data_IF_316788142511
#
_entry.id   IF_316788142511
#
_cell.length_a   1.000
_cell.length_b   1.000
_cell.length_c   1.000
_cell.angle_alpha   90.00
_cell.angle_beta   90.00
_cell.angle_gamma   90.00
#
_symmetry.space_group_name_H-M   'P 1'
#
loop_
_entity.id
_entity.type
_entity.pdbx_description
1 polymer ?
#
# COMPACT_ATOMS: atom_id res chain seq x y z
N UNK A 1 -4.83 -50.22 71.15
CA UNK A 1 -3.79 -50.12 70.35
C UNK A 1 -4.74 -49.32 68.92
N UNK A 2 -4.29 -47.62 68.86
CA UNK A 2 -4.76 -46.45 67.87
C UNK A 2 -3.68 -46.25 66.90
N UNK A 3 -3.53 -46.24 65.65
CA UNK A 3 -2.93 -44.96 65.30
C UNK A 3 -2.65 -44.24 64.16
N UNK A 4 -2.15 -43.36 64.23
CA UNK A 4 -1.94 -41.59 63.89
C UNK A 4 -0.90 -41.54 62.76
N UNK A 5 -1.39 -40.48 61.88
CA UNK A 5 -0.43 -40.72 60.53
C UNK A 5 -0.49 -38.88 60.75
N UNK A 6 0.85 -38.11 61.46
CA UNK A 6 1.65 -36.87 61.14
C UNK A 6 2.22 -36.57 59.99
N UNK A 7 1.75 -35.97 59.24
CA UNK A 7 1.75 -34.89 58.08
C UNK A 7 2.62 -33.48 58.01
N UNK A 8 3.45 -33.40 57.01
CA UNK A 8 3.89 -32.46 57.02
C UNK A 8 5.38 -32.00 57.71
N UNK A 9 6.01 -33.18 58.05
CA UNK A 9 7.08 -33.29 58.72
C UNK A 9 8.08 -32.27 57.71
N UNK A 10 9.31 -31.79 58.59
CA UNK A 10 10.66 -31.32 57.80
C UNK A 10 11.62 -32.66 57.29
N UNK A 11 12.31 -32.18 56.61
CA UNK A 11 12.82 -33.53 55.73
C UNK A 11 14.23 -34.04 56.71
N UNK A 12 14.38 -32.47 57.64
CA UNK A 12 15.27 -33.45 59.22
C UNK A 12 14.46 -33.75 60.24
N UNK A 13 13.54 -33.42 60.40
CA UNK A 13 12.68 -34.79 61.76
C UNK A 13 13.00 -35.74 61.31
N UNK A 14 13.25 -36.59 62.73
CA UNK A 14 13.89 -37.89 62.86
C UNK A 14 12.87 -38.49 63.92
N UNK A 15 12.93 -40.27 63.21
CA UNK A 15 11.46 -41.11 64.43
C UNK A 15 11.72 -40.62 65.49
N UNK A 16 12.92 -40.55 66.38
CA UNK A 16 12.98 -40.15 67.77
C UNK A 16 12.72 -38.98 68.53
N UNK A 17 12.85 -38.00 67.54
CA UNK A 17 12.11 -36.85 67.80
C UNK A 17 10.78 -36.59 67.91
N UNK A 18 10.26 -37.16 67.07
CA UNK A 18 8.77 -37.78 66.68
C UNK A 18 7.93 -38.37 67.70
N UNK A 19 8.92 -39.94 68.04
CA UNK A 19 8.41 -40.50 69.54
C UNK A 19 8.62 -39.83 70.51
N UNK A 20 9.47 -39.21 71.26
CA UNK A 20 9.92 -38.64 72.13
C UNK A 20 8.75 -37.42 72.45
N UNK A 21 8.85 -36.83 71.35
CA UNK A 21 7.40 -36.17 71.49
C UNK A 21 5.73 -36.24 71.96
N UNK A 22 5.94 -37.71 70.73
CA UNK A 22 4.61 -38.64 71.07
C UNK A 22 4.34 -38.91 72.56
N UNK A 23 5.47 -39.61 72.86
CA UNK A 23 5.61 -40.32 74.27
C UNK A 23 4.96 -39.12 74.98
N UNK A 24 4.86 -38.12 75.24
CA UNK A 24 4.44 -36.84 76.00
C UNK A 24 2.68 -37.16 76.52
N UNK A 25 2.16 -37.70 75.57
CA UNK A 25 0.58 -37.73 75.23
C UNK A 25 0.37 -39.72 76.34
N UNK A 26 1.34 -39.98 76.20
CA UNK A 26 1.41 -41.59 76.38
C UNK A 26 2.20 -42.70 75.75
N UNK A 27 1.97 -44.18 76.09
CA UNK A 27 2.85 -45.01 75.61
C UNK A 27 2.14 -45.45 74.05
N UNK A 28 3.59 -45.05 73.73
CA UNK A 28 3.84 -45.67 72.03
C UNK A 28 4.15 -47.19 71.68
N UNK A 29 3.95 -47.94 70.75
CA UNK A 29 4.25 -48.98 70.12
C UNK A 29 4.72 -49.35 69.47
N UNK A 30 5.00 -48.16 68.47
CA UNK A 30 5.39 -48.54 66.96
C UNK A 30 5.43 -46.96 66.75
N UNK A 31 6.90 -46.31 66.27
CA UNK A 31 6.68 -45.29 65.65
C UNK A 31 8.07 -45.06 64.32
N UNK A 32 7.44 -44.79 62.81
CA UNK A 32 8.38 -44.74 61.70
C UNK A 32 7.92 -43.49 61.20
N UNK A 33 9.05 -43.36 60.16
CA UNK A 33 8.53 -42.51 59.19
C UNK A 33 8.95 -43.38 57.73
N UNK A 34 8.15 -42.72 57.33
CA UNK A 34 7.89 -42.55 55.42
C UNK A 34 7.89 -41.95 54.37
N UNK A 35 8.58 -41.28 53.84
CA UNK A 35 8.59 -39.75 53.20
C UNK A 35 8.38 -38.87 54.40
N UNK A 36 7.67 -37.61 53.67
CA UNK A 36 7.45 -36.77 54.64
C UNK A 36 6.06 -36.78 55.66
N UNK A 37 6.17 -38.23 56.26
CA UNK A 37 5.15 -38.79 56.98
C UNK A 37 5.47 -39.54 58.32
N UNK A 38 5.35 -39.14 59.66
CA UNK A 38 5.21 -40.42 60.69
C UNK A 38 3.95 -41.20 60.97
N UNK A 39 4.30 -42.53 61.17
CA UNK A 39 3.33 -42.91 61.83
C UNK A 39 3.27 -43.34 63.25
N UNK A 40 2.55 -43.25 63.82
CA UNK A 40 2.72 -43.48 65.46
C UNK A 40 1.60 -44.52 65.82
N UNK A 41 1.66 -45.59 66.51
CA UNK A 41 0.64 -46.27 67.11
C UNK A 41 0.60 -46.23 68.37
N UNK A 42 -0.08 -45.18 69.31
CA UNK A 42 -0.46 -45.46 70.63
C UNK A 42 -1.08 -46.64 71.13
N UNK A 43 -0.71 -47.19 72.52
CA UNK A 43 -1.20 -48.45 73.27
C UNK A 43 -2.48 -48.23 73.42
N UNK A 44 -2.65 -47.14 73.94
CA UNK A 44 -4.14 -46.97 74.14
C UNK A 44 -5.00 -45.44 73.21
N UNK A 45 -6.45 -46.28 73.16
CA UNK A 45 -7.02 -45.25 71.95
C UNK A 45 -7.03 -43.60 72.59
N UNK A 46 -7.31 -43.38 74.02
CA UNK A 46 -7.56 -42.14 74.52
C UNK A 46 -6.32 -40.81 74.19
N UNK A 47 -5.27 -41.74 74.55
CA UNK A 47 -4.17 -40.72 74.27
C UNK A 47 -3.72 -40.32 72.61
N UNK A 48 -4.26 -41.54 72.03
CA UNK A 48 -4.04 -40.92 70.57
C UNK A 48 -6.06 -39.82 70.04
N UNK A 49 -6.59 -39.78 70.40
CA UNK A 49 -7.73 -39.01 71.15
C UNK A 49 -7.16 -37.66 71.44
N UNK A 50 -6.46 -37.28 72.49
CA UNK A 50 -6.00 -36.39 72.55
C UNK A 50 -5.04 -35.44 72.28
N UNK A 51 -3.74 -36.74 71.57
CA UNK A 51 -3.13 -36.03 70.74
C UNK A 51 -3.52 -35.56 69.50
N UNK A 52 -4.73 -35.85 68.81
CA UNK A 52 -5.54 -35.84 67.52
C UNK A 52 -5.88 -34.53 68.09
N UNK A 53 -6.77 -34.30 69.04
CA UNK A 53 -7.39 -33.27 69.71
C UNK A 53 -6.22 -31.77 69.47
N UNK A 54 -5.25 -32.18 70.21
CA UNK A 54 -3.98 -30.96 70.67
C UNK A 54 -3.51 -30.59 68.79
N UNK A 55 -4.07 -31.45 68.02
CA UNK A 55 -3.41 -31.10 66.49
C UNK A 55 -3.30 -29.44 66.25
N UNK A 56 -3.42 -28.00 65.92
CA UNK A 56 -1.26 -28.45 65.15
C UNK A 56 -0.32 -28.58 66.51
N UNK A 57 0.61 -29.79 66.01
CA UNK A 57 1.58 -29.87 66.78
C UNK A 57 3.08 -28.95 66.81
N UNK A 58 3.72 -28.81 67.21
CA UNK A 58 5.04 -28.17 67.23
C UNK A 58 5.78 -29.43 67.79
N UNK A 59 6.80 -30.23 66.90
CA UNK A 59 7.32 -31.32 67.54
C UNK A 59 8.81 -30.91 67.34
N UNK A 60 9.24 -29.89 66.24
CA UNK A 60 10.59 -29.50 66.18
C UNK A 60 10.08 -27.97 65.92
N UNK A 61 11.20 -27.36 65.99
CA UNK A 61 11.53 -25.82 65.19
C UNK A 61 11.20 -25.24 64.07
N UNK A 62 10.91 -26.33 63.16
CA UNK A 62 10.73 -26.05 62.00
C UNK A 62 9.51 -26.13 61.04
N UNK A 63 8.49 -26.58 61.76
CA UNK A 63 7.07 -26.06 61.62
C UNK A 63 6.28 -26.77 62.59
N UNK A 64 4.77 -26.48 62.06
CA UNK A 64 3.57 -26.96 62.99
C UNK A 64 3.07 -28.11 61.70
N UNK A 65 3.07 -29.56 62.69
CA UNK A 65 2.59 -30.81 62.17
C UNK A 65 1.16 -30.72 62.14
N UNK A 66 0.77 -31.78 61.31
CA UNK A 66 -1.33 -32.25 61.52
C UNK A 66 -1.17 -33.39 61.99
N UNK A 67 -1.38 -33.81 63.10
CA UNK A 67 -1.98 -35.35 63.32
C UNK A 67 -3.27 -35.55 62.55
N UNK A 68 -3.49 -36.96 62.31
CA UNK A 68 -4.84 -37.52 61.30
C UNK A 68 -5.02 -38.88 61.94
N UNK A 69 -5.94 -39.61 61.97
CA UNK A 69 -6.25 -40.98 62.35
C UNK A 69 -5.48 -41.52 60.88
N UNK A 70 -5.06 -42.77 61.41
CA UNK A 70 -4.54 -43.63 60.24
C UNK A 70 -6.01 -44.68 59.91
N UNK A 71 -6.75 -44.28 58.76
CA UNK A 71 -7.65 -45.11 58.36
C UNK A 71 -7.33 -46.25 57.97
N UNK A 72 -7.95 -47.13 58.08
CA UNK A 72 -7.45 -49.08 57.33
C UNK A 72 -8.21 -49.30 56.12
N UNK A 73 -7.34 -48.11 55.33
CA UNK A 73 -7.80 -48.44 53.95
C UNK A 73 -7.66 -49.65 53.11
N UNK A 74 -8.60 -50.45 53.04
CA UNK A 74 -8.45 -51.91 52.22
C UNK A 74 -7.20 -51.72 50.84
N UNK A 75 -6.20 -52.74 50.43
CA UNK A 75 -5.28 -52.42 49.86
C UNK A 75 -5.73 -52.59 48.07
N UNK A 76 -7.30 -52.80 47.76
CA UNK A 76 -7.45 -53.18 46.43
C UNK A 76 -8.60 -52.18 45.79
N UNK A 77 -7.74 -50.72 45.42
CA UNK A 77 -8.45 -50.00 44.26
C UNK A 77 -7.33 -49.26 43.90
N UNK A 78 -6.42 -49.11 42.99
CA UNK A 78 -5.30 -48.88 42.47
C UNK A 78 -6.21 -48.15 40.62
N UNK A 79 -7.44 -47.50 40.79
CA UNK A 79 -7.30 -46.56 39.76
C UNK A 79 -8.07 -45.66 40.15
N UNK A 80 -7.78 -43.97 39.46
CA UNK A 80 -9.15 -42.87 39.76
C UNK A 80 -9.77 -42.30 40.64
N UNK A 81 -9.34 -42.93 41.94
CA UNK A 81 -9.71 -42.04 43.03
C UNK A 81 -8.31 -41.38 43.96
N UNK A 82 -8.23 -40.00 43.03
CA UNK A 82 -6.94 -38.90 43.86
C UNK A 82 -8.11 -38.82 45.09
N UNK A 83 -8.33 -39.42 46.29
CA UNK A 83 -8.78 -38.98 47.50
C UNK A 83 -8.78 -37.79 48.15
N UNK A 84 -9.65 -37.15 47.30
CA UNK A 84 -9.31 -35.29 47.67
C UNK A 84 -9.37 -35.76 49.56
N UNK A 85 -8.99 -34.68 49.99
CA UNK A 85 -9.21 -34.27 51.90
C UNK A 85 -10.05 -33.58 52.13
N UNK A 86 -11.09 -34.21 52.34
CA UNK A 86 -12.80 -34.15 52.76
C UNK A 86 -12.91 -32.81 52.43
N UNK A 87 -13.26 -32.07 51.48
CA UNK A 87 -13.47 -30.55 50.88
C UNK A 87 -14.58 -30.04 51.88
N UNK A 88 -13.61 -29.58 52.88
CA UNK A 88 -14.16 -28.69 53.90
C UNK A 88 -13.83 -27.88 54.60
N UNK A 89 -12.01 -28.30 55.00
CA UNK A 89 -11.12 -27.49 55.77
C UNK A 89 -10.67 -26.64 54.94
N UNK A 90 -10.95 -26.61 53.57
CA UNK A 90 -10.40 -25.02 52.88
C UNK A 90 -11.50 -24.33 53.01
N UNK A 91 -13.04 -24.67 52.83
CA UNK A 91 -14.29 -23.50 52.87
C UNK A 91 -14.61 -22.81 53.85
N UNK A 92 -13.70 -23.42 55.34
CA UNK A 92 -13.65 -22.42 56.46
C UNK A 92 -12.55 -21.27 56.85
N UNK A 93 -11.57 -20.70 55.02
CA UNK A 93 -10.37 -19.87 55.56
C UNK A 93 -10.71 -18.88 54.41
N UNK A 94 -10.27 -17.48 54.78
CA UNK A 94 -10.22 -16.18 54.48
C UNK A 94 -8.56 -16.42 54.31
N UNK A 95 -8.62 -15.01 53.28
CA UNK A 95 -7.60 -14.16 53.26
C UNK A 95 -7.67 -13.28 53.41
N UNK A 96 -6.81 -12.58 54.01
CA UNK A 96 -6.91 -11.21 54.50
C UNK A 96 -5.92 -10.27 54.24
N UNK A 97 -6.35 -8.91 53.45
CA UNK A 97 -4.91 -8.12 52.95
C UNK A 97 -5.16 -6.98 53.68
N UNK A 98 -4.34 -6.24 54.11
CA UNK A 98 -4.36 -4.76 55.11
C UNK A 98 -2.45 -4.47 55.17
N UNK A 99 -2.36 -3.45 56.09
CA UNK A 99 -1.51 -2.89 56.72
C UNK A 99 -0.80 -3.85 57.63
N UNK A 100 0.43 -3.78 57.82
CA UNK A 100 1.22 -4.35 58.84
C UNK A 100 0.42 -4.46 60.08
N UNK A 101 0.05 -2.98 60.55
CA UNK A 101 -0.07 -2.51 61.77
C UNK A 101 -1.46 -3.29 62.04
N UNK A 102 -2.56 -3.31 61.24
CA UNK A 102 -4.16 -4.20 61.30
C UNK A 102 -3.81 -5.51 61.40
N UNK A 103 -2.55 -6.14 60.57
CA UNK A 103 -2.63 -7.59 60.58
C UNK A 103 -1.81 -8.47 61.88
N UNK A 104 -1.72 -7.53 63.41
CA UNK A 104 -1.14 -8.03 64.19
C UNK A 104 -2.29 -9.41 64.63
N UNK A 105 -1.91 -10.31 64.91
CA UNK A 105 -2.62 -11.52 64.64
C UNK A 105 -3.72 -11.50 66.21
N UNK A 106 -3.52 -11.01 67.03
CA UNK A 106 -4.52 -10.83 68.09
C UNK A 106 -5.28 -9.54 68.02
N UNK A 107 -5.17 -8.96 67.20
CA UNK A 107 -6.12 -7.72 66.67
C UNK A 107 -6.78 -8.49 65.47
N UNK A 108 -6.91 -9.32 64.69
CA UNK A 108 -7.12 -10.16 63.59
C UNK A 108 -8.41 -10.89 64.48
N UNK A 109 -7.76 -11.87 65.22
CA UNK A 109 -8.31 -12.72 65.94
C UNK A 109 -9.64 -12.41 66.88
N UNK A 110 -9.31 -11.05 67.70
CA UNK A 110 -10.48 -9.96 68.58
C UNK A 110 -11.34 -9.75 67.48
N UNK A 111 -11.23 -9.21 66.48
CA UNK A 111 -11.86 -8.91 65.25
C UNK A 111 -12.83 -9.82 64.44
N UNK A 112 -12.45 -10.61 63.81
CA UNK A 112 -13.02 -12.13 63.39
C UNK A 112 -13.85 -12.90 64.27
N UNK A 113 -13.33 -13.27 65.46
CA UNK A 113 -14.35 -13.96 66.60
C UNK A 113 -15.63 -13.20 66.78
N UNK A 114 -16.37 -11.73 66.40
CA UNK A 114 -17.32 -11.14 65.84
C UNK A 114 -18.31 -12.06 65.06
N UNK A 115 -17.63 -13.04 64.23
CA UNK A 115 -18.94 -13.71 63.11
C UNK A 115 -18.55 -15.10 63.67
N UNK A 116 -17.94 -15.52 64.57
CA UNK A 116 -17.86 -17.19 65.40
C UNK A 116 -16.62 -17.51 65.19
N UNK A 117 -16.43 -18.43 66.56
CA UNK A 117 -14.81 -18.81 66.43
C UNK A 117 -13.68 -18.84 65.68
N UNK A 118 -12.48 -18.33 66.06
CA UNK A 118 -11.71 -18.41 65.19
C UNK A 118 -10.73 -19.12 65.34
N UNK A 119 -10.10 -20.95 65.33
CA UNK A 119 -9.63 -22.06 65.43
C UNK A 119 -8.15 -21.25 64.95
N UNK A 120 -7.84 -20.80 63.96
CA UNK A 120 -6.30 -20.62 63.82
C UNK A 120 -6.46 -18.98 63.17
N UNK A 121 -5.39 -18.34 63.35
CA UNK A 121 -4.98 -16.80 62.90
C UNK A 121 -3.68 -17.40 61.86
N UNK A 122 -2.82 -17.03 60.67
CA UNK A 122 -1.59 -17.43 60.80
C UNK A 122 -1.31 -15.85 59.88
N UNK A 123 -0.76 -15.20 60.66
CA UNK A 123 -0.51 -13.57 60.03
C UNK A 123 0.83 -13.55 59.62
N UNK A 124 1.22 -13.24 58.33
CA UNK A 124 2.21 -12.60 57.62
C UNK A 124 1.99 -11.03 57.17
N UNK A 125 2.54 -10.18 58.12
CA UNK A 125 2.43 -8.70 58.19
C UNK A 125 3.40 -7.85 57.32
N UNK A 126 4.78 -8.52 57.11
CA UNK A 126 5.88 -8.07 56.56
C UNK A 126 5.40 -8.79 54.50
N UNK A 127 4.46 -9.72 54.34
CA UNK A 127 3.87 -10.18 52.62
C UNK A 127 2.33 -9.28 53.00
N UNK A 128 1.99 -8.40 53.63
CA UNK A 128 0.75 -7.60 53.68
C UNK A 128 -0.80 -8.70 53.71
N UNK A 129 -0.37 -9.76 54.00
CA UNK A 129 -1.66 -10.54 54.27
C UNK A 129 -1.85 -11.47 55.79
N UNK A 130 -3.00 -12.26 56.07
CA UNK A 130 -3.01 -12.82 56.78
C UNK A 130 -4.19 -14.03 56.82
N UNK A 131 -4.07 -15.22 57.18
CA UNK A 131 -5.33 -16.51 56.88
C UNK A 131 -5.78 -16.54 58.10
N UNK A 132 -7.01 -16.41 58.21
CA UNK A 132 -8.08 -16.92 59.06
C UNK A 132 -8.53 -18.18 58.84
N UNK A 133 -8.65 -19.11 59.54
CA UNK A 133 -9.69 -20.51 59.73
C UNK A 133 -10.52 -20.04 60.75
N UNK A 134 -11.51 -20.26 60.65
CA UNK A 134 -12.96 -20.56 61.70
C UNK A 134 -12.98 -21.78 61.45
N UNK A 135 -13.51 -22.37 62.69
CA UNK A 135 -14.59 -23.38 62.99
C UNK A 135 -15.70 -23.79 61.99
N UNK A 136 -16.32 -23.01 62.21
CA UNK A 136 -17.72 -22.94 61.11
C UNK A 136 -18.33 -22.65 60.34
N UNK A 137 -18.40 -23.13 58.85
CA UNK A 137 -18.85 -22.59 57.60
C UNK A 137 -19.72 -21.08 57.62
N UNK A 138 -20.75 -21.18 58.65
CA UNK A 138 -21.64 -20.12 58.61
C UNK A 138 -20.46 -18.72 59.67
N UNK A 139 -19.78 -18.96 59.92
CA UNK A 139 -18.42 -17.57 60.58
C UNK A 139 -17.86 -17.47 59.38
N UNK A 140 -17.06 -17.96 57.96
CA UNK A 140 -17.07 -17.80 57.26
C UNK A 140 -17.69 -17.01 56.43
N UNK A 141 -18.86 -17.78 55.96
CA UNK A 141 -19.91 -17.12 55.02
C UNK A 141 -20.49 -15.47 55.90
N UNK A 142 -20.52 -15.25 57.13
CA UNK A 142 -20.66 -14.15 57.37
C UNK A 142 -19.93 -13.21 57.42
N UNK A 143 -18.58 -13.35 57.64
CA UNK A 143 -17.37 -12.21 57.22
C UNK A 143 -17.39 -11.85 55.82
N UNK A 144 -17.16 -13.15 54.71
CA UNK A 144 -17.17 -13.07 53.54
C UNK A 144 -18.44 -12.42 52.83
N UNK A 145 -19.43 -12.20 53.37
CA UNK A 145 -20.90 -11.34 53.00
C UNK A 145 -20.61 -10.33 53.66
N UNK A 146 -19.51 -9.74 54.27
CA UNK A 146 -19.72 -8.44 54.53
C UNK A 146 -19.21 -7.68 53.80
N UNK A 147 -19.25 -6.50 53.76
CA UNK A 147 -18.52 -5.97 51.92
C UNK A 147 -17.79 -4.88 52.28
N UNK A 148 -17.62 -4.63 53.98
CA UNK A 148 -16.30 -3.53 53.84
C UNK A 148 -16.33 -4.04 55.36
N UNK A 149 -14.60 -4.27 55.79
CA UNK A 149 -14.42 -4.93 57.18
C UNK A 149 -13.28 -3.64 57.67
N UNK A 150 -13.25 -3.52 58.70
CA UNK A 150 -12.31 -2.15 59.38
C UNK A 150 -12.20 -2.32 60.92
N UNK A 151 -10.69 -2.10 60.33
CA UNK A 151 -9.42 -2.65 61.87
C UNK A 151 -9.06 -1.54 62.13
N UNK A 152 -9.05 -0.75 63.37
CA UNK A 152 -8.31 0.06 64.00
C UNK A 152 -8.24 1.11 62.58
N UNK A 153 -9.34 1.66 62.90
CA UNK A 153 -10.33 2.76 60.90
C UNK A 153 -9.66 2.65 60.13
N UNK A 154 -9.02 1.77 59.71
CA UNK A 154 -8.36 1.61 57.89
C UNK A 154 -9.56 0.66 57.42
N UNK A 155 -9.41 0.15 56.31
CA UNK A 155 -10.35 -1.05 55.38
C UNK A 155 -9.53 -2.19 55.63
N UNK A 156 -10.15 -3.56 55.30
CA UNK A 156 -9.63 -4.57 55.35
C UNK A 156 -10.35 -5.19 54.26
N UNK A 157 -9.15 -6.07 53.39
CA UNK A 157 -9.71 -6.37 52.21
C UNK A 157 -10.08 -8.08 52.58
N UNK A 158 -11.21 -8.46 52.04
CA UNK A 158 -11.38 -10.19 52.54
C UNK A 158 -11.82 -10.86 51.54
N UNK A 159 -10.94 -11.63 51.43
CA UNK A 159 -11.00 -12.99 49.66
C UNK A 159 -11.32 -14.38 50.55
N UNK A 160 -11.69 -15.12 49.62
CA UNK A 160 -11.84 -16.43 49.64
C UNK A 160 -9.95 -17.25 49.79
N UNK A 161 -10.10 -18.10 50.87
CA UNK A 161 -8.57 -18.55 50.67
C UNK A 161 -8.56 -19.13 49.26
N UNK A 162 -7.51 -18.76 48.60
CA UNK A 162 -6.89 -19.41 47.58
C UNK A 162 -5.36 -19.90 47.95
N UNK A 163 -5.05 -20.72 47.76
CA UNK A 163 -3.69 -21.45 47.66
C UNK A 163 -2.51 -20.43 46.76
N UNK A 164 -1.50 -20.61 47.18
CA UNK A 164 -0.23 -19.67 46.66
C UNK A 164 -0.59 -20.27 45.60
N UNK A 165 0.18 -21.53 45.35
CA UNK A 165 0.23 -22.15 43.91
C UNK A 165 -1.14 -22.12 42.66
N UNK A 166 -2.12 -21.72 43.53
CA UNK A 166 -3.42 -21.78 42.46
C UNK A 166 -3.57 -20.02 41.73
N UNK A 167 -2.60 -19.42 42.86
CA UNK A 167 -3.11 -17.80 42.83
C UNK A 167 -2.03 -17.61 41.83
N UNK A 168 -0.99 -17.91 42.06
CA UNK A 168 0.37 -18.14 40.44
C UNK A 168 -0.17 -18.22 39.38
N UNK A 169 -0.77 -19.71 39.67
CA UNK A 169 -1.14 -20.55 38.20
C UNK A 169 -2.25 -19.67 37.25
N UNK A 170 -3.01 -18.76 38.10
CA UNK A 170 -4.34 -18.38 37.95
C UNK A 170 -3.38 -16.93 37.16
N UNK A 171 -2.70 -16.10 37.64
CA UNK A 171 -1.95 -15.37 36.87
C UNK A 171 -1.10 -15.63 35.88
N UNK A 172 -0.27 -16.43 36.11
CA UNK A 172 0.65 -17.01 34.25
C UNK A 172 -0.56 -16.96 33.01
N UNK A 173 -1.96 -17.85 33.48
CA UNK A 173 -2.85 -18.48 32.57
C UNK A 173 -3.37 -17.28 32.02
N UNK A 174 -3.71 -16.05 33.01
CA UNK A 174 -4.41 -15.07 32.45
C UNK A 174 -3.18 -14.12 31.53
N UNK A 175 -1.66 -14.09 31.69
CA UNK A 175 -1.09 -13.38 31.14
C UNK A 175 -0.93 -14.17 30.21
N UNK A 176 -1.07 -15.11 29.82
CA UNK A 176 -0.47 -15.93 28.92
C UNK A 176 -2.14 -16.41 27.69
N UNK A 177 -3.18 -15.86 28.42
CA UNK A 177 -3.78 -15.63 27.38
C UNK A 177 -4.42 -14.09 26.73
N UNK A 178 -3.71 -13.23 27.49
CA UNK A 178 -3.47 -11.76 27.11
C UNK A 178 -2.30 -11.83 25.91
N UNK A 179 -1.32 -12.27 26.05
CA UNK A 179 -0.52 -12.60 24.93
C UNK A 179 -0.68 -13.12 24.10
N UNK A 180 -1.34 -14.43 23.92
CA UNK A 180 -2.17 -15.10 22.86
C UNK A 180 -3.54 -13.76 21.92
N UNK A 181 -4.05 -13.48 22.80
CA UNK A 181 -5.09 -12.40 22.09
C UNK A 181 -4.35 -11.40 21.83
N UNK A 182 -3.36 -10.73 22.01
CA UNK A 182 -2.64 -9.53 21.73
C UNK A 182 -1.71 -9.91 20.20
N UNK A 183 -1.32 -11.60 19.97
CA UNK A 183 -0.69 -11.93 19.00
C UNK A 183 -1.70 -11.90 17.97
N UNK A 184 -2.93 -12.40 18.17
CA UNK A 184 -4.26 -12.78 17.04
C UNK A 184 -4.66 -11.12 16.66
N UNK A 185 -4.60 -10.07 17.71
CA UNK A 185 -4.88 -9.30 17.00
C UNK A 185 -3.91 -8.54 15.85
N UNK A 186 -2.21 -8.34 16.26
CA UNK A 186 -1.37 -8.37 15.52
C UNK A 186 -1.49 -8.86 14.00
N UNK A 187 -1.49 -9.83 14.21
CA UNK A 187 -1.89 -11.27 13.14
C UNK A 187 -3.52 -10.39 12.04
N UNK A 188 -4.35 -10.42 12.63
CA UNK A 188 -5.60 -9.58 11.99
C UNK A 188 -5.14 -8.52 11.27
N UNK A 189 -4.16 -7.91 12.06
CA UNK A 189 -4.09 -6.25 11.50
C UNK A 189 -2.81 -6.70 10.49
N UNK A 190 -1.71 -7.36 10.13
CA UNK A 190 -0.81 -7.79 9.59
C UNK A 190 -1.19 -8.22 8.33
N UNK A 191 -2.59 -9.14 8.33
CA UNK A 191 -3.25 -9.53 6.73
C UNK A 191 -3.88 -8.32 6.43
N UNK A 192 -4.58 -7.72 7.34
CA UNK A 192 -5.36 -6.76 6.78
C UNK A 192 -4.42 -5.73 6.23
N UNK A 193 -2.61 -5.22 6.68
CA UNK A 193 -2.31 -4.78 5.62
C UNK A 193 -1.56 -5.01 4.30
N UNK A 194 -1.52 -6.21 4.42
CA UNK A 194 -1.37 -7.06 3.25
C UNK A 194 -2.50 -6.64 2.07
N UNK A 195 -4.07 -6.84 2.25
CA UNK A 195 -4.97 -7.01 1.50
C UNK A 195 -4.90 -5.16 1.33
N UNK A 196 -4.65 -3.93 2.02
CA UNK A 196 -4.41 -2.59 1.02
C UNK A 196 -3.50 -2.60 0.97
N UNK A 197 -2.28 -3.14 0.95
CA UNK A 197 -1.25 -2.84 -0.25
C UNK A 197 -1.24 -3.79 -1.79
N UNK A 198 -2.24 -4.83 -1.40
CA UNK A 198 -2.45 -5.55 -2.80
C UNK A 198 -3.22 -4.91 -3.52
N UNK A 199 -4.72 -4.04 -2.88
CA UNK A 199 -5.76 -3.29 -3.67
C UNK A 199 -5.36 -1.79 -4.00
N UNK A 200 -4.14 -1.51 -3.11
CA UNK A 200 -3.26 -0.59 -4.12
C UNK A 200 -2.61 -0.38 -4.73
N UNK A 201 -1.85 -1.47 -5.19
CA UNK A 201 -1.09 -1.85 -6.48
C UNK A 201 -1.62 -2.50 -7.44
N UNK A 202 -3.50 -2.64 -7.13
CA UNK A 202 -3.79 -2.94 -8.34
C UNK A 202 -4.76 -1.64 -8.93
N UNK A 203 -5.00 -0.48 -7.53
CA UNK A 203 -5.13 1.05 -8.47
C UNK A 203 -4.23 1.28 -9.18
N UNK A 204 -3.17 1.59 -8.73
CA UNK A 204 -1.51 1.72 -9.20
C UNK A 204 -1.74 1.04 -10.80
N UNK A 205 -2.00 0.24 -11.01
CA UNK A 205 -1.78 -0.52 -12.05
C UNK A 205 -2.95 -0.21 -13.43
N UNK A 206 -4.07 -0.03 -12.37
CA UNK A 206 -5.80 0.91 -13.48
C UNK A 206 -5.29 2.30 -13.66
N UNK A 207 -4.76 3.04 -12.74
CA UNK A 207 -4.36 4.48 -12.82
C UNK A 207 -3.38 4.32 -14.39
N UNK A 208 -2.21 3.35 -14.16
CA UNK A 208 -1.15 3.88 -15.65
C UNK A 208 -1.73 2.64 -16.70
N UNK A 209 -2.88 2.16 -16.80
CA UNK A 209 -3.29 1.77 -17.57
C UNK A 209 -4.36 2.22 -18.17
N UNK A 210 -4.46 3.47 -17.37
CA UNK A 210 -5.92 4.37 -17.86
C UNK A 210 -5.06 5.30 -18.82
N UNK A 211 -4.21 6.23 -18.19
CA UNK A 211 -3.37 6.77 -18.18
C UNK A 211 -2.27 6.42 -19.68
N UNK A 212 -1.75 4.99 -20.02
CA UNK A 212 -1.06 4.76 -21.04
C UNK A 212 -2.50 4.76 -22.61
N UNK A 213 -3.61 4.43 -21.95
CA UNK A 213 -4.84 4.65 -23.31
C UNK A 213 -5.22 6.07 -23.54
N UNK A 214 -4.78 6.83 -22.57
CA UNK A 214 -5.14 7.85 -23.21
C UNK A 214 -3.65 8.86 -23.83
N UNK A 215 -2.37 8.22 -23.49
CA UNK A 215 -1.46 8.65 -24.30
C UNK A 215 -1.78 8.63 -25.63
N UNK A 216 -1.94 6.78 -26.02
CA UNK A 216 -2.44 6.25 -27.08
C UNK A 216 -3.42 7.52 -27.51
N UNK A 217 -4.22 7.56 -27.49
CA UNK A 217 -5.35 8.74 -28.19
C UNK A 217 -4.30 9.62 -28.32
N UNK A 218 -3.89 10.50 -27.69
CA UNK A 218 -3.13 12.02 -28.03
C UNK A 218 -2.08 11.54 -29.05
N UNK A 219 -1.49 10.44 -29.08
CA UNK A 219 -0.48 9.95 -29.60
C UNK A 219 -1.55 10.09 -31.25
N UNK A 220 -2.71 9.78 -31.26
CA UNK A 220 -2.97 8.50 -32.68
C UNK A 220 -3.82 10.62 -32.81
N UNK A 221 -4.32 11.36 -32.03
CA UNK A 221 -4.23 12.73 -32.61
C UNK A 221 -3.88 13.72 -33.31
N UNK A 222 -2.44 13.47 -32.36
CA UNK A 222 -1.35 14.35 -33.20
C UNK A 222 -0.91 13.65 -34.41
N UNK A 223 -0.97 12.47 -34.84
CA UNK A 223 -0.61 12.21 -36.18
C UNK A 223 -1.61 12.19 -37.20
N UNK A 224 -2.95 12.51 -36.66
CA UNK A 224 -4.47 12.81 -37.83
C UNK A 224 -3.52 14.76 -37.87
N UNK A 225 -3.32 15.25 -37.04
CA UNK A 225 -3.54 16.51 -37.14
C UNK A 225 -2.64 17.02 -37.86
N UNK A 226 -0.82 16.29 -37.86
CA UNK A 226 0.07 16.43 -38.79
C UNK A 226 -0.48 15.94 -40.67
N UNK A 227 -1.35 14.79 -40.10
CA UNK A 227 -1.90 14.52 -41.55
C UNK A 227 -2.47 15.44 -42.51
N UNK A 228 -3.47 15.85 -42.01
CA UNK A 228 -3.58 17.02 -42.13
C UNK A 228 -3.23 18.21 -42.65
N UNK A 229 -2.17 18.84 -41.76
CA UNK A 229 -1.41 19.92 -42.24
C UNK A 229 -0.58 19.44 -42.84
N UNK A 230 0.05 18.10 -43.59
CA UNK A 230 0.84 17.90 -44.81
C UNK A 230 0.00 18.26 -46.00
N UNK A 231 -1.41 17.15 -45.98
CA UNK A 231 -2.71 17.76 -46.95
C UNK A 231 -2.69 19.16 -47.32
N UNK A 232 -2.82 19.98 -46.31
CA UNK A 232 -3.06 21.34 -46.28
C UNK A 232 -2.40 22.00 -47.08
N UNK A 233 -0.62 21.73 -46.76
CA UNK A 233 0.30 22.53 -46.99
C UNK A 233 0.79 21.89 -48.58
N UNK A 234 0.04 20.90 -49.09
CA UNK A 234 -0.13 20.34 -50.56
C UNK A 234 -0.74 21.03 -51.50
N UNK A 235 -2.20 20.78 -50.72
CA UNK A 235 -2.87 21.98 -51.93
C UNK A 235 -2.52 23.11 -51.43
N UNK A 236 -1.64 24.10 -50.67
CA UNK A 236 -1.15 25.28 -50.70
C UNK A 236 -0.48 25.82 -52.22
N UNK A 237 0.69 24.67 -52.09
CA UNK A 237 1.74 24.35 -53.23
C UNK A 237 1.18 24.17 -54.26
N UNK A 238 0.10 23.41 -54.38
CA UNK A 238 -0.75 23.23 -56.14
C UNK A 238 -1.29 24.45 -56.12
N UNK A 239 -1.95 25.33 -55.47
CA UNK A 239 -2.97 26.69 -55.32
C UNK A 239 -1.77 27.42 -55.93
N UNK A 240 -0.56 27.98 -55.53
CA UNK A 240 0.65 28.66 -55.95
C UNK A 240 0.92 28.06 -57.21
N UNK A 241 1.45 26.84 -57.59
CA UNK A 241 1.49 26.59 -58.66
C UNK A 241 0.63 26.65 -59.96
N UNK A 242 -0.40 26.81 -59.28
CA UNK A 242 -1.73 26.92 -60.35
C UNK A 242 -2.04 28.81 -60.68
N UNK A 243 -1.94 29.57 -59.65
CA UNK A 243 -1.56 30.72 -59.57
C UNK A 243 -0.68 31.24 -60.61
N UNK A 244 0.70 30.60 -60.74
CA UNK A 244 1.41 30.79 -61.46
C UNK A 244 1.18 30.53 -62.93
N UNK A 245 0.77 29.39 -63.09
CA UNK A 245 0.65 28.86 -64.48
C UNK A 245 -0.64 29.76 -65.25
N UNK A 246 -1.37 30.36 -64.44
CA UNK A 246 -2.43 30.91 -64.76
C UNK A 246 -2.28 32.41 -65.18
N UNK A 247 -1.42 33.17 -64.62
CA UNK A 247 -0.33 33.93 -64.70
C UNK A 247 0.27 34.05 -66.45
N UNK A 248 1.32 33.22 -66.21
CA UNK A 248 2.28 32.73 -67.36
C UNK A 248 1.15 32.17 -68.48
N UNK A 249 -0.59 32.13 -68.67
CA UNK A 249 -1.64 31.88 -69.61
C UNK A 249 -1.57 33.55 -69.67
N UNK A 250 -1.97 34.31 -68.64
CA UNK A 250 -2.64 35.58 -68.82
C UNK A 250 -1.45 36.50 -69.38
N UNK A 251 -0.01 36.38 -69.55
CA UNK A 251 0.92 37.07 -69.76
C UNK A 251 0.95 36.60 -71.43
N UNK A 252 0.79 35.24 -72.12
CA UNK A 252 0.87 34.81 -73.32
C UNK A 252 -0.17 35.71 -73.78
N UNK A 253 -1.60 35.30 -73.12
CA UNK A 253 -2.65 36.36 -74.04
C UNK A 253 -2.89 37.64 -74.02
N UNK A 254 -1.59 38.43 -73.12
CA UNK A 254 -1.20 40.00 -73.47
C UNK A 254 -0.32 39.48 -74.69
N UNK A 255 0.69 38.82 -74.61
CA UNK A 255 1.65 38.95 -75.82
C UNK A 255 1.14 38.40 -77.46
N UNK A 256 -0.18 37.88 -77.48
CA UNK A 256 -1.14 37.72 -78.36
C UNK A 256 -1.84 38.64 -78.67
N UNK A 257 -2.38 39.22 -78.13
CA UNK A 257 -3.45 39.95 -78.54
C UNK A 257 -1.92 41.45 -78.97
N UNK A 258 -1.21 41.74 -78.27
CA UNK A 258 -0.54 42.74 -78.93
C UNK A 258 0.66 42.31 -79.86
N UNK A 259 0.66 41.19 -80.15
CA UNK A 259 1.34 40.25 -81.95
C UNK A 259 -0.12 40.78 -83.25
N UNK A 260 -1.24 40.47 -82.74
CA UNK A 260 -2.25 40.96 -83.35
C UNK A 260 -2.59 42.20 -83.61
N UNK A 261 -2.33 43.28 -82.93
CA UNK A 261 -2.62 44.69 -82.78
C UNK A 261 -1.24 45.03 -83.94
N UNK A 262 -0.19 44.50 -83.62
CA UNK A 262 1.09 44.67 -84.50
C UNK A 262 0.76 44.28 -86.58
N UNK A 263 0.45 42.89 -86.30
CA UNK A 263 -0.07 42.39 -87.43
C UNK A 263 -1.10 43.61 -88.35
N UNK A 264 -2.19 43.66 -87.49
CA UNK A 264 -3.37 45.12 -87.90
C UNK A 264 -2.63 46.14 -88.05
N UNK A 265 -1.51 46.83 -87.67
CA UNK A 265 -0.97 47.97 -87.62
C UNK A 265 -0.01 47.69 -89.38
N UNK A 266 0.82 46.73 -89.66
CA UNK A 266 1.55 46.28 -90.69
C UNK A 266 0.65 45.92 -91.69
N UNK A 267 -0.44 45.59 -91.71
CA UNK A 267 -1.65 45.27 -92.91
C UNK A 267 -2.00 46.51 -93.40
N UNK A 268 -2.28 47.49 -92.53
CA UNK A 268 -3.03 48.71 -92.69
C UNK A 268 -1.81 49.86 -92.91
N UNK A 269 -0.56 49.73 -93.03
CA UNK A 269 0.48 49.99 -93.92
C UNK A 269 0.98 49.50 -94.88
N UNK A 270 0.97 47.85 -94.81
CA UNK A 270 0.50 47.80 -96.26
C UNK A 270 -0.32 48.44 -97.43
N UNK A 271 -1.86 48.51 -96.91
CA UNK A 271 -3.06 48.93 -97.61
C UNK A 271 -2.16 50.55 -97.85
N UNK A 272 -2.03 50.99 -96.94
CA UNK A 272 -1.58 52.41 -97.36
C UNK A 272 -0.61 52.84 -98.66
N UNK A 273 0.48 52.21 -98.15
CA UNK A 273 1.70 51.75 -99.42
C UNK A 273 1.07 51.70 -100.94
N UNK A 274 -0.46 50.90 -101.08
CA UNK A 274 -0.49 50.32 -102.26
C UNK A 274 -1.77 51.22 -102.71
N UNK A 275 -2.31 51.83 -101.96
CA UNK A 275 -3.17 53.03 -102.28
C UNK A 275 -2.57 54.12 -102.74
N UNK A 276 -1.10 54.60 -102.09
CA UNK A 276 0.16 55.63 -102.76
C UNK A 276 0.31 55.54 -103.99
N UNK A 277 0.77 53.96 -103.75
CA UNK A 277 1.55 53.49 -105.18
C UNK A 277 0.40 53.54 -107.07
N UNK A 278 -0.61 52.91 -106.50
CA UNK A 278 -2.13 53.61 -107.08
C UNK A 278 -2.32 54.76 -107.08
N UNK A 279 -1.77 55.57 -106.43
CA UNK A 279 -2.37 56.80 -106.93
C UNK A 279 -1.45 57.92 -107.62
N UNK A 280 -0.67 57.32 -107.23
CA UNK A 280 1.26 57.70 -108.47
C UNK A 280 0.91 57.14 -109.75
N UNK A 281 0.24 55.87 -109.93
CA UNK A 281 -0.11 54.88 -111.23
C UNK A 281 -1.11 56.07 -112.05
N UNK A 282 -2.22 56.21 -111.27
CA UNK A 282 -3.44 56.97 -111.99
C UNK A 282 -2.55 58.26 -112.16
N UNK A 283 -2.20 59.04 -111.61
CA UNK A 283 -1.36 60.44 -112.04
C UNK A 283 -0.42 59.91 -113.09
N UNK A 284 0.59 58.97 -113.04
CA UNK A 284 1.50 58.59 -114.24
C UNK A 284 0.46 58.41 -115.56
N UNK A 285 -0.62 57.81 -115.29
CA UNK A 285 -1.47 57.48 -116.60
C UNK A 285 -2.33 58.27 -116.47
N UNK A 286 -2.61 59.59 -116.26
CA UNK A 286 -3.65 60.83 -116.44
C UNK A 286 -2.06 61.71 -117.04
N UNK A 287 -0.85 61.56 -116.79
CA UNK A 287 0.26 62.61 -117.73
C UNK A 287 0.71 61.89 -118.95
N UNK A 288 0.50 60.46 -119.17
CA UNK A 288 0.42 59.38 -120.23
C UNK A 288 -0.61 60.25 -121.21
N UNK A 289 -1.91 60.25 -120.94
CA UNK A 289 -3.21 60.84 -121.44
C UNK A 289 -2.82 62.11 -121.44
N UNK A 290 -2.13 62.97 -121.61
CA UNK A 290 -2.12 64.36 -121.84
C UNK A 290 -1.05 64.46 -122.59
N UNK A 291 0.06 63.73 -122.55
CA UNK A 291 1.26 63.67 -123.56
C UNK A 291 0.94 62.96 -124.66
N UNK A 292 -0.09 61.94 -124.74
CA UNK A 292 -0.88 61.58 -125.94
C UNK A 292 -1.46 62.31 -126.60
N UNK A 293 -2.51 62.77 -125.91
CA UNK A 293 -3.68 64.14 -126.26
C UNK A 293 -2.72 65.42 -127.12
N UNK A 294 -1.46 65.61 -126.51
CA UNK A 294 -0.98 66.70 -126.78
C UNK A 294 0.41 66.13 -128.07
N UNK A 295 0.66 64.83 -128.05
CA UNK A 295 1.36 64.44 -129.73
C UNK A 295 0.27 63.76 -130.46
N UNK A 296 -1.12 64.03 -130.32
CA UNK A 296 -2.20 64.04 -131.36
C UNK A 296 -2.13 65.97 -131.78
N UNK A 297 -1.93 66.72 -131.17
CA UNK A 297 -1.71 68.11 -131.55
C UNK A 297 -0.55 68.57 -132.12
N UNK A 298 0.25 67.98 -131.59
CA UNK A 298 2.03 67.99 -132.05
C UNK A 298 2.39 67.34 -133.63
N UNK A 299 1.25 66.87 -134.24
CA UNK A 299 1.93 65.85 -135.23
C UNK A 299 1.51 66.85 -136.14
N UNK A 300 1.75 68.08 -136.37
CA UNK A 300 1.38 69.03 -137.49
C UNK A 300 2.80 70.06 -138.01
N UNK A 301 3.82 69.94 -136.95
CA UNK A 301 4.99 70.20 -137.27
C UNK A 301 6.36 69.25 -137.09
N UNK A 302 7.30 69.52 -137.69
CA UNK A 302 8.67 68.48 -137.57
C UNK A 302 8.95 66.94 -137.14
N UNK A 303 9.14 66.15 -137.97
CA UNK A 303 9.70 65.83 -139.45
C UNK A 303 11.13 66.49 -139.28
N UNK A 304 11.66 65.31 -139.60
CA UNK A 304 13.48 65.35 -139.76
C UNK A 304 14.42 65.87 -138.61
N UNK A 305 15.62 65.42 -137.89
CA UNK A 305 16.30 64.35 -138.86
C UNK A 305 17.72 63.55 -138.15
N UNK A 306 18.12 62.66 -138.66
CA UNK A 306 19.71 62.44 -138.16
C UNK A 306 20.11 61.78 -137.05
N UNK A 307 20.73 60.35 -137.08
CA UNK A 307 21.44 59.52 -136.49
C UNK A 307 22.80 59.61 -135.71
N UNK A 308 23.03 58.75 -134.80
CA UNK A 308 24.46 57.69 -134.81
C UNK A 308 25.24 58.32 -133.72
N UNK A 309 25.66 57.27 -133.12
CA UNK A 309 27.38 56.82 -132.49
C UNK A 309 27.23 55.92 -131.41
N UNK A 310 28.48 55.12 -131.01
CA UNK A 310 28.71 53.92 -130.08
C UNK A 310 29.27 53.60 -129.58
N UNK A 311 29.06 52.55 -128.64
CA UNK A 311 30.69 52.31 -127.57
C UNK A 311 30.89 52.95 -125.83
N UNK A 312 31.38 52.50 -124.83
CA UNK A 312 31.61 51.08 -124.94
C UNK A 312 31.91 51.01 -123.39
N UNK A 313 32.35 49.51 -122.65
CA UNK A 313 32.93 49.58 -121.81
C UNK A 313 32.53 49.96 -120.20
N UNK A 314 32.59 49.69 -119.00
CA UNK A 314 33.13 48.22 -118.29
C UNK A 314 33.73 48.63 -116.97
N UNK A 315 34.07 47.09 -115.75
CA UNK A 315 33.86 46.30 -115.31
C UNK A 315 33.87 46.29 -113.85
N UNK A 316 33.67 44.76 -113.41
CA UNK A 316 33.98 43.98 -112.08
C UNK A 316 32.44 44.76 -110.91
N UNK A 317 32.58 44.29 -109.54
CA UNK A 317 33.73 43.07 -108.46
C UNK A 317 32.56 42.37 -107.87
N UNK A 318 32.60 40.81 -107.37
CA UNK A 318 33.97 40.08 -107.11
C UNK A 318 33.60 40.05 -105.53
N UNK A 319 33.47 39.02 -105.07
CA UNK A 319 33.56 37.98 -104.10
C UNK A 319 33.23 38.56 -102.65
N UNK A 320 32.38 37.44 -102.04
CA UNK A 320 32.79 36.23 -101.17
C UNK A 320 31.78 35.56 -100.37
N UNK A 321 32.42 34.69 -100.43
CA UNK A 321 31.97 33.21 -99.30
C UNK A 321 33.78 32.89 -98.52
N UNK A 322 33.47 31.54 -97.77
CA UNK A 322 32.79 30.66 -97.18
C UNK A 322 32.75 30.94 -95.29
N UNK A 323 32.45 29.87 -94.79
CA UNK A 323 32.91 29.90 -93.08
C UNK A 323 31.81 29.54 -92.24
N UNK A 324 31.52 28.63 -91.36
CA UNK A 324 31.87 27.34 -91.01
C UNK A 324 32.51 27.29 -89.67
N UNK A 325 31.97 27.01 -88.76
CA UNK A 325 32.10 26.35 -87.13
C UNK A 325 30.61 26.33 -86.41
N UNK A 326 30.71 25.16 -85.82
CA UNK A 326 30.96 24.10 -85.21
C UNK A 326 31.55 24.73 -83.30
N UNK A 327 31.42 23.61 -82.63
CA UNK A 327 31.55 23.69 -81.26
C UNK A 327 31.17 23.85 -80.01
N UNK A 328 31.37 23.70 -79.24
CA UNK A 328 30.93 23.66 -77.59
C UNK A 328 29.63 24.53 -76.95
N UNK A 329 28.95 23.05 -76.59
CA UNK A 329 29.18 22.09 -75.17
C UNK A 329 28.80 22.45 -73.89
N UNK A 330 28.85 21.49 -73.22
CA UNK A 330 28.82 21.71 -71.53
C UNK A 330 27.91 23.02 -70.53
N UNK A 331 26.65 22.25 -70.00
CA UNK A 331 26.37 22.26 -68.59
C UNK A 331 25.05 21.82 -68.58
N UNK A 332 24.58 20.91 -67.95
CA UNK A 332 25.09 19.82 -66.41
C UNK A 332 24.83 21.01 -65.59
N UNK A 333 24.18 21.48 -64.69
CA UNK A 333 23.80 20.87 -63.37
C UNK A 333 22.28 20.12 -63.70
#
# INVERSE_FOLDING_TARGET
MSTVVITDLDSRTNSDTVENFCQTYGRILNCYIKSNQCIVTFADKHNAEEFIRASPHRIDLYGFVNATWKTTINRNSSHNQRLTTNSNSNNCRLTIRGTCEQLEEKNLIRYFSHYGHVRMCLSNPLQGFATITFDDHISYERALKESRHFLNGRSLIVEPYTSIDEFESNKQHEKDRLINERIHIENQFQERIKLYDYEKLQWNEYIARQQNQFNQQIGHYQYLLKQSLDEITTKDKQTEQLKKENKDIDDLLRQSVHDNEQQQIHLKKREEIHNQTKRKYEELYKAYIKLKDNCATQRNVEKDSISITKSTASTNSIVNKPKSTIDNVKKKL
#
